data_IF_433798003683
#
_entry.id   IF_433798003683
#
_cell.length_a   1.000
_cell.length_b   1.000
_cell.length_c   1.000
_cell.angle_alpha   90.00
_cell.angle_beta   90.00
_cell.angle_gamma   90.00
#
_symmetry.space_group_name_H-M   'P 1'
#
loop_
_entity.id
_entity.type
_entity.pdbx_description
1 polymer ?
#
# COMPACT_ATOMS: atom_id res chain seq x y z
N UNK A 1 -14.05 -2.39 80.18
CA UNK A 1 -12.62 -2.95 79.65
C UNK A 1 -13.28 -3.31 77.99
N UNK A 2 -12.51 -2.62 76.94
CA UNK A 2 -12.33 -2.64 75.98
C UNK A 2 -12.49 -3.74 75.39
N UNK A 3 -13.53 -3.58 74.21
CA UNK A 3 -12.75 -3.85 72.51
C UNK A 3 -13.95 -3.26 71.38
N UNK A 4 -13.22 -2.39 70.36
CA UNK A 4 -13.43 -2.12 69.24
C UNK A 4 -13.26 -2.65 68.13
N UNK A 5 -14.60 -2.94 67.32
CA UNK A 5 -14.28 -3.65 65.59
C UNK A 5 -15.47 -3.17 64.80
N UNK A 6 -15.53 -2.10 64.15
CA UNK A 6 -15.57 -1.98 62.78
C UNK A 6 -16.03 -2.63 62.03
N UNK A 7 -16.63 -1.50 60.81
CA UNK A 7 -17.49 -1.91 60.12
C UNK A 7 -16.73 -3.09 58.71
N UNK A 8 -17.24 -3.63 57.90
CA UNK A 8 -17.19 -2.87 56.29
C UNK A 8 -18.18 -4.14 55.87
N UNK A 9 -18.95 -3.25 54.99
CA UNK A 9 -18.92 -4.04 53.45
C UNK A 9 -18.61 -5.55 52.93
N UNK A 10 -19.51 -5.98 52.32
CA UNK A 10 -19.73 -7.71 51.27
C UNK A 10 -20.03 -7.49 50.51
N UNK A 11 -20.42 -6.45 49.52
CA UNK A 11 -21.04 -6.63 48.38
C UNK A 11 -19.86 -5.81 47.19
N UNK A 12 -18.98 -6.41 46.65
CA UNK A 12 -19.36 -6.73 45.14
C UNK A 12 -18.48 -7.64 44.55
N UNK A 13 -18.44 -9.16 45.07
CA UNK A 13 -17.98 -10.17 44.23
C UNK A 13 -18.65 -10.73 42.92
N UNK A 14 -19.69 -9.53 42.26
CA UNK A 14 -20.47 -10.24 41.43
C UNK A 14 -19.61 -9.36 40.28
N UNK A 15 -19.20 -8.14 40.12
CA UNK A 15 -18.18 -7.06 39.69
C UNK A 15 -17.04 -8.22 38.78
N UNK A 16 -16.49 -8.90 39.20
CA UNK A 16 -14.86 -9.44 39.03
C UNK A 16 -15.63 -10.98 37.81
N UNK A 17 -16.37 -10.83 37.04
CA UNK A 17 -16.65 -11.89 36.25
C UNK A 17 -16.57 -11.63 34.81
N UNK A 18 -16.26 -10.12 34.59
CA UNK A 18 -16.46 -10.12 32.50
C UNK A 18 -15.31 -9.16 32.73
N UNK A 19 -14.32 -9.21 33.12
CA UNK A 19 -12.86 -9.36 32.87
C UNK A 19 -12.47 -10.14 32.75
N UNK A 20 -12.44 -11.30 32.19
CA UNK A 20 -12.13 -12.73 31.48
C UNK A 20 -11.83 -12.56 29.99
N UNK A 21 -10.79 -11.46 29.78
CA UNK A 21 -9.46 -11.64 28.97
C UNK A 21 -10.51 -12.80 27.65
N UNK A 22 -10.84 -11.90 26.90
CA UNK A 22 -11.54 -12.10 25.29
C UNK A 22 -9.44 -11.76 25.03
N UNK A 23 -8.41 -12.36 25.05
CA UNK A 23 -7.24 -12.72 24.46
C UNK A 23 -7.90 -13.82 23.13
N UNK A 24 -8.17 -12.61 21.95
CA UNK A 24 -8.37 -13.59 20.44
C UNK A 24 -6.72 -13.52 20.50
N UNK A 25 -6.25 -14.30 20.31
CA UNK A 25 -4.63 -14.29 19.91
C UNK A 25 -5.32 -13.89 18.72
N UNK A 26 -5.11 -13.07 17.94
CA UNK A 26 -4.85 -12.22 16.64
C UNK A 26 -3.31 -12.54 16.68
N UNK A 27 -3.51 -13.85 15.25
CA UNK A 27 -2.22 -14.21 14.71
C UNK A 27 -1.69 -13.13 14.08
N UNK A 28 -0.45 -12.90 14.55
CA UNK A 28 0.45 -11.90 13.97
C UNK A 28 1.19 -12.12 12.99
N UNK A 29 0.70 -11.22 11.70
CA UNK A 29 1.40 -11.93 10.16
C UNK A 29 2.48 -11.69 10.70
N UNK A 30 3.34 -13.04 9.70
CA UNK A 30 4.76 -13.57 9.92
C UNK A 30 5.33 -12.84 8.69
N UNK A 31 6.08 -12.24 8.65
CA UNK A 31 6.79 -11.45 7.36
C UNK A 31 8.16 -11.76 6.72
N UNK A 32 8.51 -12.84 7.79
CA UNK A 32 10.26 -12.46 8.06
C UNK A 32 10.76 -13.87 6.53
N UNK A 33 9.61 -14.48 5.99
CA UNK A 33 10.65 -14.85 4.66
C UNK A 33 10.08 -13.58 3.37
N UNK A 34 9.50 -12.89 3.73
CA UNK A 34 9.38 -11.61 2.75
C UNK A 34 10.87 -10.92 2.64
N UNK A 35 11.36 -10.57 4.05
CA UNK A 35 12.54 -9.41 4.86
C UNK A 35 13.30 -10.48 3.73
N UNK A 36 13.87 -11.84 4.20
CA UNK A 36 14.88 -12.43 3.57
C UNK A 36 15.07 -12.66 2.30
N UNK A 37 13.89 -12.79 1.48
CA UNK A 37 14.02 -12.64 0.22
C UNK A 37 14.11 -11.53 -0.38
N UNK A 38 14.04 -10.11 -0.36
CA UNK A 38 14.33 -8.69 -0.21
C UNK A 38 15.27 -8.59 0.19
N UNK A 39 16.19 -8.99 1.09
CA UNK A 39 17.25 -8.66 1.36
C UNK A 39 18.40 -9.57 0.43
N UNK A 40 18.13 -10.41 0.21
CA UNK A 40 18.92 -11.57 -0.26
C UNK A 40 18.75 -10.84 -2.59
N UNK A 41 17.65 -10.55 -2.49
CA UNK A 41 18.04 -9.99 -3.72
C UNK A 41 18.69 -8.63 -3.82
N UNK A 42 18.51 -7.88 -2.89
CA UNK A 42 19.69 -6.73 -2.75
C UNK A 42 20.88 -7.48 -2.30
N UNK A 43 21.43 -8.28 -1.69
CA UNK A 43 22.53 -9.26 -1.53
C UNK A 43 23.39 -9.48 -3.04
N UNK A 44 22.31 -10.25 -4.17
CA UNK A 44 22.45 -11.02 -4.93
C UNK A 44 22.37 -9.60 -6.39
N UNK A 45 22.30 -8.07 -6.23
CA UNK A 45 22.69 -7.12 -6.59
C UNK A 45 21.36 -7.44 -8.45
N UNK A 46 20.06 -7.97 -7.69
CA UNK A 46 19.05 -7.54 -8.58
C UNK A 46 18.57 -6.35 -8.48
N UNK A 47 18.45 -5.49 -7.71
CA UNK A 47 18.26 -3.89 -7.54
C UNK A 47 19.35 -3.85 -6.37
N UNK A 48 19.49 -2.22 -6.68
CA UNK A 48 20.23 -1.46 -5.13
C UNK A 48 19.31 -1.05 -3.95
N UNK A 49 18.21 -1.32 -4.40
CA UNK A 49 17.49 -0.99 -2.95
C UNK A 49 15.89 -0.86 -3.47
N UNK A 50 14.81 -1.33 -2.82
CA UNK A 50 13.87 -1.18 -3.36
C UNK A 50 12.49 -0.69 -2.05
N UNK A 51 11.75 -0.24 -2.34
CA UNK A 51 10.68 -0.14 -0.99
C UNK A 51 9.42 -0.91 -1.59
N UNK A 52 8.89 -1.70 -0.38
CA UNK A 52 8.13 -2.71 -0.76
C UNK A 52 6.70 -2.47 0.58
N UNK A 53 5.29 -2.33 -0.07
CA UNK A 53 3.96 -2.12 0.66
C UNK A 53 3.08 -3.01 -0.01
N UNK A 54 2.08 -3.87 1.13
CA UNK A 54 0.88 -4.52 0.62
C UNK A 54 0.27 -4.31 1.98
N UNK A 55 -1.05 -4.32 1.35
CA UNK A 55 -2.35 -4.61 2.19
C UNK A 55 -3.44 -4.39 1.71
N UNK A 56 -4.67 -3.94 2.20
CA UNK A 56 -5.43 -4.17 1.95
C UNK A 56 -6.58 -2.71 1.77
N UNK A 57 -7.55 -2.68 1.34
CA UNK A 57 -8.78 -1.54 1.19
C UNK A 57 -8.51 -0.44 3.14
N UNK A 58 -8.74 -1.79 3.95
CA UNK A 58 -8.93 -1.04 4.78
C UNK A 58 -7.44 -0.89 5.55
N UNK A 59 -6.32 -0.94 5.54
CA UNK A 59 -5.05 -1.03 6.41
C UNK A 59 -3.64 -1.62 5.43
N UNK A 60 -2.52 -0.90 5.29
CA UNK A 60 -0.94 -1.26 5.47
C UNK A 60 -1.40 -2.90 6.16
N UNK A 61 -0.89 -3.85 5.83
CA UNK A 61 -0.28 -4.58 6.50
C UNK A 61 1.10 -4.75 6.65
N UNK A 62 2.42 -4.65 5.29
CA UNK A 62 3.43 -4.08 5.48
C UNK A 62 4.15 -2.83 4.73
N UNK A 63 4.96 -2.11 5.48
CA UNK A 63 5.93 -1.30 4.80
C UNK A 63 7.29 -1.26 5.19
N UNK A 64 8.13 -1.50 4.54
CA UNK A 64 9.65 -1.47 4.45
C UNK A 64 10.41 -1.30 3.01
N UNK A 65 11.51 -0.44 3.48
CA UNK A 65 12.71 -0.12 2.53
C UNK A 65 14.02 -1.05 2.53
N UNK A 66 14.18 -1.38 1.57
CA UNK A 66 15.59 -2.69 1.21
C UNK A 66 16.36 -1.50 0.55
N UNK A 67 17.77 -1.86 0.94
CA UNK A 67 19.04 -0.99 0.03
C UNK A 67 19.22 0.17 0.26
N UNK A 68 19.54 0.75 -1.10
CA UNK A 68 19.95 2.16 -1.15
C UNK A 68 19.54 2.57 -2.55
N UNK A 69 19.89 3.87 -2.90
CA UNK A 69 19.58 4.35 -4.43
C UNK A 69 20.16 3.82 -5.62
N UNK A 70 21.34 3.65 -5.20
CA UNK A 70 22.48 2.74 -5.79
C UNK A 70 23.33 1.70 -5.13
N UNK A 71 23.97 1.23 -6.11
CA UNK A 71 24.99 0.15 -5.69
C UNK A 71 26.15 0.80 -4.90
N UNK A 72 26.16 2.17 -4.78
CA UNK A 72 27.28 3.11 -4.40
C UNK A 72 26.78 2.66 -2.29
N UNK A 73 27.73 1.97 -1.25
CA UNK A 73 27.02 2.01 -0.30
C UNK A 73 27.36 3.56 0.79
N UNK A 74 27.56 4.56 0.11
CA UNK A 74 27.40 5.49 0.56
C UNK A 74 26.13 6.41 -0.28
N UNK A 75 25.59 5.78 -1.04
CA UNK A 75 23.80 6.30 -1.42
C UNK A 75 23.07 6.11 -0.34
N UNK A 76 22.07 6.99 -0.55
CA UNK A 76 20.99 7.30 0.51
C UNK A 76 20.15 5.95 0.75
N UNK A 77 19.69 5.40 2.01
CA UNK A 77 19.04 4.51 1.89
C UNK A 77 17.60 4.38 1.35
N UNK A 78 17.12 3.09 0.90
CA UNK A 78 15.86 3.47 0.53
C UNK A 78 15.04 3.44 1.33
N UNK A 79 14.43 4.34 1.59
CA UNK A 79 12.62 4.00 2.57
C UNK A 79 11.57 4.09 2.15
N UNK A 80 10.62 4.05 2.98
CA UNK A 80 8.98 3.66 2.64
C UNK A 80 8.44 4.74 1.60
N UNK A 81 9.34 5.69 2.20
CA UNK A 81 8.61 7.35 1.32
C UNK A 81 9.43 7.44 0.50
N UNK A 82 10.66 7.07 -0.04
CA UNK A 82 11.48 7.24 -1.25
C UNK A 82 10.56 7.77 -2.50
N UNK A 83 11.04 8.38 -3.10
CA UNK A 83 10.26 9.08 -4.67
C UNK A 83 11.26 7.96 -5.49
N UNK A 84 10.33 6.94 -6.29
CA UNK A 84 10.65 6.63 -7.52
C UNK A 84 9.89 6.98 -8.83
N UNK A 85 10.86 6.78 -9.89
CA UNK A 85 10.11 6.84 -11.50
C UNK A 85 9.67 5.75 -11.63
N UNK A 86 8.34 5.87 -11.79
CA UNK A 86 7.08 4.93 -11.92
C UNK A 86 7.16 4.19 -13.64
N UNK A 87 7.86 5.04 -14.14
CA UNK A 87 7.94 4.91 -16.24
C UNK A 87 7.06 4.19 -16.59
N UNK A 88 6.38 3.17 -17.46
CA UNK A 88 5.78 2.17 -17.92
C UNK A 88 4.15 2.31 -17.07
N UNK A 89 4.47 2.08 -15.65
CA UNK A 89 3.03 2.05 -14.59
C UNK A 89 2.81 3.31 -14.75
N UNK A 90 3.69 4.57 -15.07
CA UNK A 90 2.78 6.00 -15.18
C UNK A 90 1.44 5.47 -16.29
N UNK A 91 1.77 4.75 -17.39
CA UNK A 91 0.28 4.65 -18.25
C UNK A 91 -1.06 3.73 -17.66
N UNK A 92 -1.32 3.21 -16.45
CA UNK A 92 -1.91 2.73 -15.76
C UNK A 92 -2.67 3.51 -15.20
N UNK A 93 -1.75 3.90 -13.92
CA UNK A 93 -2.03 4.65 -13.05
C UNK A 93 -2.50 6.34 -13.23
N UNK A 94 -1.65 7.05 -14.35
CA UNK A 94 -1.97 8.16 -14.89
C UNK A 94 -2.67 8.21 -15.66
N UNK A 95 -1.94 8.11 -17.32
CA UNK A 95 -2.90 7.96 -17.97
C UNK A 95 -3.83 7.04 -18.24
N UNK A 96 -4.09 6.62 -18.08
CA UNK A 96 -5.64 5.34 -18.41
C UNK A 96 -6.56 5.88 -17.27
N UNK A 97 -6.38 6.29 -15.86
CA UNK A 97 -7.40 6.93 -15.10
C UNK A 97 -7.53 8.37 -15.21
N UNK A 98 -6.70 8.97 -15.77
CA UNK A 98 -7.08 10.01 -16.19
C UNK A 98 -8.26 10.45 -17.97
N UNK A 99 -8.01 9.10 -18.60
CA UNK A 99 -8.82 8.47 -19.80
C UNK A 99 -10.19 8.63 -19.31
N UNK A 100 -9.97 7.49 -18.55
CA UNK A 100 -11.48 7.38 -17.95
C UNK A 100 -12.10 7.86 -17.12
N UNK A 101 -11.53 9.02 -16.66
CA UNK A 101 -12.42 10.03 -16.00
C UNK A 101 -13.13 10.56 -17.17
N UNK A 102 -12.31 10.99 -18.08
CA UNK A 102 -13.07 11.32 -19.33
C UNK A 102 -13.76 10.83 -20.25
N UNK A 103 -14.25 9.49 -20.07
CA UNK A 103 -14.72 8.92 -20.75
C UNK A 103 -16.40 8.77 -19.93
N UNK A 104 -15.71 8.81 -18.10
CA UNK A 104 -17.06 8.88 -17.72
C UNK A 104 -17.82 10.46 -17.74
N UNK A 105 -17.09 11.46 -17.85
CA UNK A 105 -17.71 12.84 -18.21
C UNK A 105 -18.28 13.35 -19.87
N UNK A 106 -18.34 12.10 -20.55
CA UNK A 106 -18.89 11.92 -21.56
C UNK A 106 -18.08 12.67 -22.78
N UNK A 107 -17.13 13.38 -22.39
CA UNK A 107 -15.80 14.13 -23.11
C UNK A 107 -14.81 13.44 -24.08
N UNK A 108 -14.63 12.01 -24.01
CA UNK A 108 -13.96 10.92 -24.34
C UNK A 108 -14.47 9.83 -24.57
N UNK A 109 -14.63 9.21 -26.08
CA UNK A 109 -15.28 8.32 -26.33
C UNK A 109 -14.13 6.98 -26.80
N UNK A 110 -14.76 6.17 -26.35
CA UNK A 110 -13.29 4.90 -26.68
C UNK A 110 -13.39 4.02 -28.32
N UNK A 111 -15.00 4.19 -28.50
CA UNK A 111 -15.32 4.10 -30.07
C UNK A 111 -14.84 5.10 -31.46
N UNK A 112 -14.60 6.24 -30.83
CA UNK A 112 -14.40 7.21 -31.60
C UNK A 112 -13.29 7.02 -31.88
N UNK A 113 -13.03 7.56 -33.10
CA UNK A 113 -11.57 7.60 -33.77
C UNK A 113 -10.84 8.43 -33.32
N UNK A 114 -9.52 8.34 -33.43
CA UNK A 114 -8.81 9.24 -32.58
C UNK A 114 -8.53 10.29 -33.61
N UNK A 115 -9.08 10.79 -34.70
CA UNK A 115 -8.92 11.70 -35.59
C UNK A 115 -9.62 12.66 -35.21
N UNK A 116 -10.98 12.82 -34.50
CA UNK A 116 -12.11 13.25 -34.09
C UNK A 116 -11.49 14.58 -32.98
N UNK A 117 -10.57 13.63 -32.12
CA UNK A 117 -10.39 14.52 -31.29
C UNK A 117 -8.61 15.46 -31.69
N UNK A 118 -7.75 14.54 -32.14
CA UNK A 118 -6.69 14.94 -33.06
C UNK A 118 -6.36 14.34 -34.50
N UNK A 119 -7.02 16.33 -35.22
CA UNK A 119 -7.28 15.94 -36.36
C UNK A 119 -5.62 15.44 -37.87
N UNK A 120 -4.73 16.10 -36.73
CA UNK A 120 -3.15 15.87 -37.31
C UNK A 120 -2.34 14.17 -37.33
N UNK A 121 -3.75 13.39 -37.11
CA UNK A 121 -3.51 12.13 -36.29
C UNK A 121 -3.71 11.57 -38.02
N UNK A 122 -4.54 12.37 -38.66
CA UNK A 122 -5.25 11.60 -40.24
C UNK A 122 -3.93 11.22 -41.56
N UNK A 123 -3.05 10.62 -40.78
CA UNK A 123 -1.66 10.67 -42.16
C UNK A 123 -1.31 9.13 -41.74
N UNK A 124 -0.70 8.30 -43.19
CA UNK A 124 -0.14 6.79 -43.22
C UNK A 124 -1.06 6.28 -42.68
N UNK A 125 -2.68 6.27 -43.24
CA UNK A 125 -3.46 4.51 -43.24
C UNK A 125 -3.82 5.06 -41.26
N UNK A 126 -4.01 5.78 -40.64
CA UNK A 126 -4.55 6.28 -39.07
C UNK A 126 -5.64 6.21 -39.03
N UNK A 127 -7.05 7.15 -40.17
CA UNK A 127 -7.66 7.29 -40.30
C UNK A 127 -8.96 6.22 -39.66
N UNK A 128 -8.62 5.31 -39.11
CA UNK A 128 -10.07 4.00 -38.79
C UNK A 128 -9.28 3.88 -37.17
N UNK A 129 -8.11 4.21 -36.39
CA UNK A 129 -8.03 3.96 -35.52
C UNK A 129 -8.66 4.49 -34.62
N UNK A 130 -9.25 3.92 -33.33
CA UNK A 130 -10.18 4.05 -32.02
C UNK A 130 -9.49 4.62 -31.03
N UNK A 131 -9.77 5.37 -30.16
CA UNK A 131 -9.25 5.74 -28.94
C UNK A 131 -8.40 4.40 -28.01
#
# INVERSE_FOLDING_TARGET
MKNTKLYFSSLPFILLFIFSCTSKIEKSLDFTTVDRIMEQAVADSVFPGAALLFGTDKQILYSKGFGHFTYDKNSPETKTNSIFDLASVSKVVGTTSAAMILVQEGKLNLDQKVITYLPAFNNNGKENITI
#
